data_IF_111242745958
#
_entry.id   IF_111242745958
#
_cell.length_a   1.000
_cell.length_b   1.000
_cell.length_c   1.000
_cell.angle_alpha   90.00
_cell.angle_beta   90.00
_cell.angle_gamma   90.00
#
_symmetry.space_group_name_H-M   'P 1'
#
loop_
_entity.id
_entity.type
_entity.pdbx_description
1 polymer ?
#
# COMPACT_ATOMS: atom_id res chain seq x y z
N UNK A 1 0.35 -9.26 15.24
CA UNK A 1 0.64 -8.94 14.20
C UNK A 1 0.11 -7.54 13.40
N UNK A 2 -1.37 -8.10 12.98
CA UNK A 2 -1.94 -7.06 11.94
C UNK A 2 -2.11 -5.88 13.01
N UNK A 3 -2.77 -5.92 13.93
CA UNK A 3 -2.52 -4.67 14.72
C UNK A 3 -1.31 -3.69 15.10
N UNK A 4 -0.36 -4.62 15.21
CA UNK A 4 1.23 -3.97 15.55
C UNK A 4 1.15 -3.19 14.09
N UNK A 5 1.14 -3.75 12.90
CA UNK A 5 1.26 -3.24 11.34
C UNK A 5 0.22 -2.27 10.87
N UNK A 6 -1.26 -2.16 12.00
CA UNK A 6 -1.56 -1.15 11.41
C UNK A 6 -1.77 0.08 12.74
N UNK A 7 -0.97 0.08 13.55
CA UNK A 7 -0.68 1.42 14.37
C UNK A 7 -0.30 2.59 13.84
N UNK A 8 1.35 2.16 12.96
CA UNK A 8 1.90 3.21 12.51
C UNK A 8 0.55 4.14 11.74
N UNK A 9 0.11 3.30 10.53
CA UNK A 9 -0.48 4.24 9.36
C UNK A 9 -2.08 4.75 10.04
N UNK A 10 -2.71 4.37 11.59
CA UNK A 10 -3.12 5.27 12.08
C UNK A 10 -2.97 5.86 12.91
N UNK A 11 -1.93 6.02 13.38
CA UNK A 11 -1.16 7.33 13.80
C UNK A 11 -0.43 8.58 12.75
N UNK A 12 -0.53 7.87 11.82
CA UNK A 12 -0.45 8.93 10.62
C UNK A 12 -1.39 9.74 10.44
N UNK A 13 -2.64 9.17 10.10
CA UNK A 13 -4.09 9.49 9.40
C UNK A 13 -4.69 10.05 10.69
N UNK A 14 -4.48 9.82 12.07
CA UNK A 14 -4.95 10.63 13.56
C UNK A 14 -4.86 11.68 12.93
N UNK A 15 -3.05 11.88 12.70
CA UNK A 15 -2.02 13.05 13.34
C UNK A 15 -2.33 14.02 12.17
N UNK A 16 -2.75 13.38 10.58
CA UNK A 16 -3.08 14.16 9.39
C UNK A 16 -4.73 14.83 10.03
N UNK A 17 -5.34 14.07 10.75
CA UNK A 17 -6.83 14.69 10.89
C UNK A 17 -6.87 15.66 11.93
N UNK A 18 -5.75 15.66 13.06
CA UNK A 18 -5.81 16.60 14.12
C UNK A 18 -5.19 17.53 14.25
N UNK A 19 -4.00 17.69 13.38
CA UNK A 19 -3.14 18.25 13.23
C UNK A 19 -3.53 19.54 12.50
N UNK A 20 -3.70 21.11 12.79
CA UNK A 20 -3.99 22.06 11.88
C UNK A 20 -2.59 22.69 10.91
N UNK A 21 -1.44 22.10 10.98
CA UNK A 21 -0.10 22.36 9.94
C UNK A 21 -0.14 21.25 9.36
N UNK A 22 -0.34 20.13 9.06
CA UNK A 22 -0.15 18.71 8.87
C UNK A 22 -1.19 18.34 8.04
N UNK A 23 -1.61 18.38 6.95
CA UNK A 23 -2.79 17.70 6.16
C UNK A 23 -2.27 17.01 5.00
N UNK A 24 -3.12 15.56 4.66
CA UNK A 24 -2.89 14.77 3.99
C UNK A 24 -3.40 15.33 2.30
N UNK A 25 -4.82 16.04 2.70
CA UNK A 25 -5.11 16.67 1.44
C UNK A 25 -4.46 17.70 0.89
N UNK A 26 -3.34 18.22 1.29
CA UNK A 26 -2.61 19.40 0.24
C UNK A 26 -1.36 18.52 -0.06
N UNK A 27 -1.52 17.40 -0.53
CA UNK A 27 -0.76 16.95 -1.59
C UNK A 27 -1.59 15.95 -2.63
N UNK A 28 -2.49 16.16 -2.60
CA UNK A 28 -3.75 15.86 -3.54
C UNK A 28 -3.75 17.05 -4.79
N UNK A 29 -2.09 17.44 -5.19
CA UNK A 29 -2.37 18.26 -6.36
C UNK A 29 -1.63 17.08 -7.48
N UNK A 30 -1.99 17.73 -8.61
CA UNK A 30 -1.50 16.48 -9.89
C UNK A 30 -0.18 16.73 -10.14
N UNK A 31 1.08 17.62 -9.67
CA UNK A 31 2.55 17.73 -9.90
C UNK A 31 3.28 16.56 -8.59
N UNK A 32 2.72 16.82 -7.59
CA UNK A 32 2.70 15.60 -6.13
C UNK A 32 2.45 14.22 -6.68
N UNK A 33 1.36 14.05 -7.26
CA UNK A 33 1.35 12.49 -7.50
C UNK A 33 1.86 11.86 -8.53
N UNK A 34 2.14 12.82 -9.29
CA UNK A 34 2.80 12.48 -10.39
C UNK A 34 4.32 11.87 -10.34
N UNK A 35 5.14 13.16 -9.52
CA UNK A 35 6.11 12.71 -8.91
C UNK A 35 6.60 11.13 -7.90
N UNK A 36 5.38 11.66 -6.91
CA UNK A 36 4.79 10.04 -6.01
C UNK A 36 4.95 9.03 -7.15
N UNK A 37 4.17 9.22 -8.37
CA UNK A 37 4.19 7.84 -8.55
C UNK A 37 5.20 7.08 -9.09
N UNK A 38 6.09 8.05 -9.67
CA UNK A 38 7.48 7.90 -10.05
C UNK A 38 8.59 7.43 -9.31
N UNK A 39 8.61 7.88 -7.78
CA UNK A 39 9.54 7.91 -6.94
C UNK A 39 8.82 6.17 -6.47
N UNK A 40 7.51 5.66 -6.04
CA UNK A 40 7.14 4.83 -5.85
C UNK A 40 7.48 3.58 -7.37
N UNK A 41 7.68 3.82 -8.22
CA UNK A 41 7.79 2.95 -9.15
C UNK A 41 9.10 2.75 -9.38
N UNK A 42 10.31 3.60 -9.15
CA UNK A 42 11.28 3.50 -8.59
C UNK A 42 12.35 2.61 -7.35
N UNK A 43 11.37 3.20 -6.45
CA UNK A 43 11.32 2.46 -5.64
C UNK A 43 11.03 1.06 -5.35
N UNK A 44 10.06 0.56 -6.15
CA UNK A 44 9.33 -0.73 -6.35
C UNK A 44 10.61 -1.64 -7.28
N UNK A 45 11.21 -0.69 -8.51
CA UNK A 45 12.68 -1.61 -9.14
C UNK A 45 13.40 -2.16 -8.30
N UNK A 46 14.35 -0.67 -7.34
CA UNK A 46 15.23 -1.01 -6.82
C UNK A 46 15.07 -1.73 -5.42
N UNK A 47 13.92 -1.69 -4.65
CA UNK A 47 13.78 -3.32 -3.92
C UNK A 47 13.76 -4.01 -4.20
N UNK A 48 13.39 -5.10 -5.58
CA UNK A 48 12.97 -5.96 -5.96
C UNK A 48 14.62 -6.61 -6.90
N UNK A 49 15.15 -5.51 -7.34
CA UNK A 49 16.83 -5.88 -7.77
C UNK A 49 17.66 -6.07 -6.41
N UNK A 50 17.23 -5.40 -5.67
CA UNK A 50 18.36 -5.56 -4.65
C UNK A 50 18.10 -6.60 -3.90
N UNK A 51 16.55 -7.60 -3.89
CA UNK A 51 16.11 -8.56 -3.25
C UNK A 51 17.20 -9.85 -4.39
N UNK A 52 16.36 -9.29 -5.68
CA UNK A 52 16.94 -10.46 -6.54
C UNK A 52 19.07 -10.89 -6.58
N UNK A 53 19.48 -9.56 -6.21
CA UNK A 53 20.66 -9.15 -6.07
C UNK A 53 21.60 -10.15 -4.36
N UNK A 54 20.62 -9.60 -3.49
CA UNK A 54 20.99 -10.54 -2.22
C UNK A 54 20.53 -12.02 -2.54
N UNK A 55 19.91 -12.76 -3.24
CA UNK A 55 19.84 -13.64 -3.21
C UNK A 55 20.85 -14.81 -4.05
N UNK A 56 21.13 -13.90 -5.19
CA UNK A 56 22.59 -14.78 -5.46
C UNK A 56 23.45 -14.52 -5.13
N UNK A 57 23.90 -13.46 -4.03
CA UNK A 57 25.14 -13.35 -3.72
C UNK A 57 25.77 -14.38 -2.24
N UNK A 58 26.88 -14.65 -2.67
CA UNK A 58 27.62 -15.94 -1.71
C UNK A 58 27.36 -15.21 -0.39
N UNK A 59 27.57 -14.45 -0.35
CA UNK A 59 28.27 -13.60 1.10
C UNK A 59 27.50 -13.61 2.29
N UNK A 60 26.11 -13.92 1.30
CA UNK A 60 24.47 -14.61 2.60
C UNK A 60 24.27 -15.51 2.28
N UNK A 61 25.62 -16.57 1.83
CA UNK A 61 25.17 -17.83 2.29
C UNK A 61 24.38 -17.96 3.93
N UNK A 62 23.55 -18.41 3.83
CA UNK A 62 22.79 -18.62 5.12
C UNK A 62 21.92 -17.75 6.01
N UNK A 63 21.22 -16.66 5.35
CA UNK A 63 20.43 -15.47 5.76
C UNK A 63 19.78 -16.39 7.01
N UNK A 64 19.75 -15.95 8.16
CA UNK A 64 18.20 -16.62 9.16
C UNK A 64 17.19 -16.45 8.51
N UNK A 65 16.61 -17.50 8.58
CA UNK A 65 15.05 -17.27 7.81
C UNK A 65 14.46 -15.75 8.71
N UNK A 66 14.19 -15.05 7.84
CA UNK A 66 13.61 -13.68 8.79
C UNK A 66 12.52 -13.91 9.05
N UNK A 67 11.91 -14.40 10.36
CA UNK A 67 10.81 -15.10 11.02
C UNK A 67 9.97 -13.75 10.54
N UNK A 68 8.35 -13.87 10.26
CA UNK A 68 7.77 -12.87 10.87
C UNK A 68 7.04 -12.59 12.44
N UNK A 69 7.95 -11.61 12.29
CA UNK A 69 7.74 -10.79 14.07
C UNK A 69 7.58 -9.74 14.33
N UNK A 70 7.37 -9.30 15.29
CA UNK A 70 6.77 -7.80 15.73
C UNK A 70 7.70 -6.31 15.33
N UNK A 71 8.83 -6.49 15.23
CA UNK A 71 9.51 -5.51 14.24
C UNK A 71 9.66 -5.51 12.75
N UNK A 72 9.54 -6.32 12.48
CA UNK A 72 9.11 -6.87 10.75
C UNK A 72 7.28 -6.22 10.38
N UNK A 73 6.37 -6.68 11.61
CA UNK A 73 5.38 -6.07 11.32
C UNK A 73 4.84 -4.55 11.73
N UNK A 74 5.98 -3.88 12.51
CA UNK A 74 5.70 -2.82 13.04
C UNK A 74 6.33 -1.81 11.73
N UNK A 75 7.42 -2.26 11.03
CA UNK A 75 7.78 -1.76 9.60
C UNK A 75 6.90 -1.91 8.73
N UNK A 76 6.54 -2.75 8.14
CA UNK A 76 5.14 -3.38 7.33
C UNK A 76 4.26 -2.18 7.67
N UNK A 77 3.99 -1.66 8.94
CA UNK A 77 3.17 -0.30 9.03
C UNK A 77 3.63 0.86 8.84
N UNK A 78 5.04 0.92 8.86
CA UNK A 78 5.50 2.25 8.51
C UNK A 78 5.61 2.70 7.08
N UNK A 79 6.13 1.19 6.17
CA UNK A 79 5.78 1.39 4.67
C UNK A 79 4.31 1.67 4.00
N UNK A 80 3.17 0.90 5.10
CA UNK A 80 1.62 1.30 5.14
C UNK A 80 1.13 3.01 5.55
N UNK A 81 1.91 3.28 5.84
CA UNK A 81 1.71 4.71 6.62
C UNK A 81 2.40 5.68 5.55
N UNK A 82 3.77 5.52 5.00
CA UNK A 82 4.66 6.29 4.38
C UNK A 82 2.97 6.71 2.67
N UNK A 83 2.89 5.27 2.66
CA UNK A 83 1.67 5.16 1.36
C UNK A 83 0.38 5.45 1.48
N UNK A 84 0.33 6.45 2.46
CA UNK A 84 -0.56 7.32 3.05
C UNK A 84 -0.76 8.64 1.80
N UNK A 85 0.45 9.00 1.55
CA UNK A 85 0.86 10.25 0.25
C UNK A 85 -0.03 9.73 -1.17
N UNK A 86 -0.51 10.75 -1.76
CA UNK A 86 -1.08 10.02 -3.09
C UNK A 86 -0.42 10.44 -3.79
N UNK A 87 -0.58 9.15 -4.84
CA UNK A 87 0.19 8.63 -5.99
C UNK A 87 1.24 7.10 -5.26
N UNK A 88 0.98 7.22 -3.98
CA UNK A 88 1.94 6.14 -3.41
C UNK A 88 1.11 4.62 -3.52
N UNK A 89 1.41 3.40 -4.07
CA UNK A 89 1.29 2.23 -3.73
C UNK A 89 1.50 1.70 -2.38
N UNK A 90 0.56 1.53 -2.25
CA UNK A 90 0.33 1.02 -0.64
C UNK A 90 0.68 -0.79 -0.59
N UNK A 91 -0.10 -1.10 -1.20
CA UNK A 91 0.31 -2.55 -1.60
C UNK A 91 1.39 -2.80 -2.26
N UNK A 92 2.23 -1.67 -2.99
CA UNK A 92 3.35 -2.17 -3.44
C UNK A 92 4.28 -2.14 -2.56
N UNK A 93 4.71 -0.33 -1.79
CA UNK A 93 5.31 -0.70 -0.45
C UNK A 93 5.45 -1.87 0.35
N UNK A 94 4.33 -2.40 0.96
CA UNK A 94 4.38 -3.23 1.97
C UNK A 94 4.79 -5.24 1.05
N UNK A 95 4.55 -4.64 0.22
CA UNK A 95 4.66 -6.07 -0.62
C UNK A 95 6.36 -5.97 -0.71
N UNK A 96 6.72 -5.22 -1.30
CA UNK A 96 8.27 -4.84 -1.51
C UNK A 96 8.85 -4.70 -0.21
N UNK A 97 8.99 -3.95 0.83
CA UNK A 97 9.55 -4.53 1.69
C UNK A 97 9.50 -5.85 2.39
N UNK A 98 7.89 -6.54 2.28
CA UNK A 98 8.25 -7.71 3.13
C UNK A 98 8.82 -8.63 1.73
N UNK A 99 8.81 -8.80 0.29
CA UNK A 99 9.84 -9.35 0.16
C UNK A 99 11.20 -9.26 0.04
N UNK A 100 11.94 -7.90 -0.09
CA UNK A 100 12.49 -7.38 0.50
C UNK A 100 13.54 -7.99 1.72
N UNK A 101 12.58 -7.90 3.11
CA UNK A 101 12.98 -8.94 4.43
C UNK A 101 12.86 -10.05 4.33
N UNK A 102 12.35 -11.25 3.12
CA UNK A 102 12.58 -12.53 2.92
C UNK A 102 11.39 -13.15 3.27
N UNK A 103 10.35 -12.40 3.35
CA UNK A 103 8.67 -13.05 3.54
C UNK A 103 8.35 -13.52 2.17
N UNK A 104 7.93 -15.18 2.62
CA UNK A 104 6.88 -15.47 1.41
C UNK A 104 6.20 -14.60 0.64
N UNK A 105 6.59 -15.07 -0.68
CA UNK A 105 5.56 -13.81 -1.69
C UNK A 105 3.83 -14.15 -1.49
N UNK A 106 3.65 -15.61 -1.42
CA UNK A 106 2.28 -15.33 -1.31
C UNK A 106 1.68 -15.18 -0.40
N UNK A 107 2.61 -14.97 1.04
CA UNK A 107 1.76 -14.92 2.34
C UNK A 107 1.91 -13.22 2.39
N UNK A 108 2.52 -12.76 1.79
CA UNK A 108 2.76 -11.17 2.01
C UNK A 108 2.00 -10.54 1.70
N UNK A 109 1.76 -10.66 0.12
CA UNK A 109 0.64 -10.15 -0.87
C UNK A 109 -0.57 -10.09 -0.44
N UNK A 110 -1.24 -11.59 0.07
CA UNK A 110 -2.27 -12.13 1.04
C UNK A 110 -2.36 -10.98 2.19
N UNK A 111 -1.61 -11.16 3.29
CA UNK A 111 -0.91 -9.76 4.37
C UNK A 111 -1.45 -8.63 3.62
N UNK A 112 -0.72 -8.36 2.68
CA UNK A 112 -0.87 -6.47 2.92
C UNK A 112 -2.60 -6.31 1.93
N UNK A 113 -3.14 -7.00 1.63
CA UNK A 113 -4.57 -6.44 1.19
C UNK A 113 -5.46 -7.13 2.76
N UNK A 114 -5.06 -7.73 3.94
CA UNK A 114 -5.43 -7.60 4.93
C UNK A 114 -5.28 -6.93 5.77
N UNK A 115 -4.12 -6.31 5.99
CA UNK A 115 -3.87 -4.92 6.54
C UNK A 115 -4.61 -3.90 6.05
N UNK A 116 -4.99 -3.44 4.85
CA UNK A 116 -5.90 -2.79 4.39
C UNK A 116 -7.05 -2.19 5.23
N UNK A 117 -7.62 -3.54 5.25
CA UNK A 117 -9.02 -3.39 6.05
C UNK A 117 -9.06 -3.03 7.67
N UNK A 118 -8.73 -2.81 8.62
CA UNK A 118 -8.80 -2.35 9.52
C UNK A 118 -8.65 -0.76 9.28
N UNK A 119 -7.23 -0.15 8.44
CA UNK A 119 -6.78 1.07 7.82
C UNK A 119 -8.11 1.51 7.32
N UNK A 120 -8.97 1.01 6.50
CA UNK A 120 -9.72 1.67 5.39
C UNK A 120 -11.05 2.09 6.52
N UNK A 121 -11.23 0.59 7.49
CA UNK A 121 -13.02 0.91 8.23
C UNK A 121 -12.01 1.91 8.78
N UNK A 122 -11.06 2.05 9.72
CA UNK A 122 -10.88 2.86 10.95
C UNK A 122 -11.12 4.76 10.15
N UNK A 123 -10.38 4.83 8.97
CA UNK A 123 -10.50 6.12 8.12
C UNK A 123 -12.56 6.45 7.72
N UNK A 124 -12.92 5.08 7.48
CA UNK A 124 -14.65 4.98 7.11
C UNK A 124 -14.94 5.86 8.76
N UNK A 125 -14.84 5.11 9.92
CA UNK A 125 -15.23 5.33 11.24
C UNK A 125 -14.73 6.86 11.17
N UNK A 126 -13.47 7.29 11.25
CA UNK A 126 -13.54 8.47 11.69
C UNK A 126 -14.25 9.78 10.42
N UNK A 127 -14.06 9.48 9.49
CA UNK A 127 -14.82 10.14 8.54
C UNK A 127 -16.21 10.80 9.28
N UNK A 128 -17.30 9.53 9.30
CA UNK A 128 -18.26 9.62 9.94
C UNK A 128 -18.72 10.44 11.29
N UNK A 129 -17.28 9.60 12.34
CA UNK A 129 -17.47 10.85 13.55
C UNK A 129 -17.43 11.95 13.97
N UNK A 130 -15.96 12.39 13.18
CA UNK A 130 -15.07 13.33 13.48
C UNK A 130 -15.07 14.52 12.11
N UNK A 131 -15.27 14.26 10.52
CA UNK A 131 -15.50 15.08 9.64
C UNK A 131 -16.54 14.69 8.72
N UNK A 132 -17.34 15.31 9.69
CA UNK A 132 -18.99 15.69 9.11
C UNK A 132 -19.67 14.56 8.50
N UNK A 133 -19.04 13.20 8.10
CA UNK A 133 -19.33 12.46 7.90
C UNK A 133 -19.29 12.42 5.96
N UNK A 134 -20.51 11.86 5.53
CA UNK A 134 -20.73 11.63 3.77
C UNK A 134 -21.54 12.93 3.65
N UNK A 135 -21.06 14.13 3.49
CA UNK A 135 -22.29 15.13 2.79
C UNK A 135 -22.47 15.04 1.43
N UNK A 136 -22.17 13.79 0.95
CA UNK A 136 -22.64 14.07 -0.96
C UNK A 136 -23.71 13.36 -0.72
N UNK A 137 -24.98 13.86 -1.02
CA UNK A 137 -26.62 12.95 -1.41
C UNK A 137 -26.63 11.95 -2.32
N UNK A 138 -25.82 10.97 -2.25
CA UNK A 138 -25.92 9.57 -3.29
C UNK A 138 -27.14 9.11 -2.54
N UNK A 139 -28.35 8.93 -3.74
CA UNK A 139 -29.55 7.96 -3.78
C UNK A 139 -28.54 7.14 -3.41
N UNK A 140 -29.88 6.14 -2.84
CA UNK A 140 -29.29 4.72 -2.34
C UNK A 140 -29.53 3.90 -3.19
N UNK A 141 -29.97 4.13 -4.39
CA UNK A 141 -29.64 3.00 -5.41
C UNK A 141 -27.86 3.59 -6.68
N UNK A 142 -27.99 4.60 -6.25
CA UNK A 142 -26.35 4.93 -7.00
C UNK A 142 -25.49 4.48 -6.45
N UNK A 143 -25.63 4.51 -5.17
CA UNK A 143 -24.81 4.13 -4.52
C UNK A 143 -24.50 2.83 -3.97
N UNK A 144 -25.45 1.89 -3.86
CA UNK A 144 -26.06 0.14 -4.37
C UNK A 144 -24.92 0.01 -5.68
N UNK A 145 -25.16 0.48 -7.02
CA UNK A 145 -24.51 0.57 -8.21
C UNK A 145 -22.80 0.69 -8.15
N UNK A 146 -22.16 1.95 -7.31
CA UNK A 146 -21.10 1.83 -7.19
C UNK A 146 -20.47 1.15 -6.28
N UNK A 147 -20.82 0.57 -5.30
CA UNK A 147 -20.44 -0.28 -3.81
C UNK A 147 -20.40 -1.81 -4.89
N UNK A 148 -21.97 -1.78 -5.94
CA UNK A 148 -20.91 -3.40 -6.20
C UNK A 148 -20.12 -3.60 -7.27
N UNK A 149 -20.30 -2.24 -8.52
CA UNK A 149 -19.12 -2.19 -9.47
C UNK A 149 -17.68 -2.13 -8.67
N UNK A 150 -17.20 -2.08 -7.37
CA UNK A 150 -16.18 -0.92 -6.68
C UNK A 150 -15.92 -2.67 -6.51
N UNK A 151 -16.83 -3.24 -5.76
CA UNK A 151 -16.68 -4.76 -5.67
C UNK A 151 -16.13 -5.90 -6.46
N UNK A 152 -16.58 -5.39 -7.49
CA UNK A 152 -16.17 -6.85 -8.41
C UNK A 152 -14.94 -6.05 -9.23
N UNK A 153 -15.37 -5.01 -9.74
CA UNK A 153 -13.77 -4.60 -10.21
C UNK A 153 -12.77 -4.44 -9.50
N UNK A 154 -12.85 -4.49 -7.88
CA UNK A 154 -12.20 -4.82 -6.82
C UNK A 154 -11.35 -5.84 -6.91
N UNK A 155 -12.54 -7.17 -6.71
CA UNK A 155 -11.81 -8.88 -6.90
C UNK A 155 -11.21 -9.09 -8.02
N UNK A 156 -11.72 -8.19 -9.11
CA UNK A 156 -11.11 -9.05 -10.29
C UNK A 156 -9.57 -8.74 -10.18
N UNK A 157 -9.55 -7.12 -10.33
CA UNK A 157 -7.63 -6.57 -9.66
C UNK A 157 -7.15 -7.23 -8.89
N UNK A 158 -7.98 -7.38 -7.94
CA UNK A 158 -7.04 -8.37 -6.79
C UNK A 158 -6.20 -9.71 -7.00
N UNK A 159 -7.75 -10.18 -8.07
CA UNK A 159 -7.08 -11.84 -8.25
C UNK A 159 -6.27 -11.53 -9.28
N UNK A 160 -6.11 -10.36 -10.29
CA UNK A 160 -5.23 -10.41 -11.51
C UNK A 160 -4.06 -9.94 -10.81
N UNK A 161 -3.94 -9.06 -9.86
CA UNK A 161 -2.43 -8.75 -9.67
C UNK A 161 -1.87 -9.82 -8.37
N UNK A 162 -2.35 -10.91 -8.04
CA UNK A 162 -2.17 -12.10 -7.49
C UNK A 162 -1.61 -13.20 -8.27
N UNK A 163 -2.30 -13.41 -9.57
CA UNK A 163 -1.75 -14.24 -10.38
C UNK A 163 -0.50 -13.66 -11.42
N UNK A 164 -0.41 -12.15 -11.54
CA UNK A 164 0.74 -11.61 -12.38
C UNK A 164 1.53 -11.52 -11.29
N UNK A 165 1.39 -11.52 -9.88
CA UNK A 165 2.65 -11.50 -9.13
C UNK A 165 3.44 -12.97 -9.07
N UNK A 166 2.36 -13.67 -8.97
CA UNK A 166 3.22 -15.09 -8.87
C UNK A 166 4.22 -15.67 -10.38
N UNK A 167 3.64 -14.44 -11.23
CA UNK A 167 4.34 -14.71 -12.48
C UNK A 167 5.64 -14.24 -12.76
N UNK A 168 5.28 -12.80 -12.28
CA UNK A 168 6.43 -12.21 -12.76
C UNK A 168 6.70 -11.20 -11.36
N UNK A 169 7.87 -10.86 -11.79
CA UNK A 169 8.74 -9.52 -10.42
C UNK A 169 8.10 -8.55 -10.24
N UNK A 170 7.95 -8.13 -8.87
CA UNK A 170 7.39 -6.85 -8.71
C UNK A 170 7.90 -5.41 -9.34
N UNK A 171 9.43 -5.63 -10.05
CA UNK A 171 10.10 -4.68 -10.86
C UNK A 171 8.92 -4.59 -12.02
N UNK A 172 7.81 -5.15 -12.57
CA UNK A 172 7.33 -5.21 -13.94
C UNK A 172 6.34 -3.85 -13.63
N UNK A 173 5.76 -4.38 -12.19
CA UNK A 173 4.33 -3.21 -11.67
C UNK A 173 5.33 -1.84 -11.77
N UNK A 174 6.38 -1.83 -11.17
CA UNK A 174 7.25 -0.52 -11.07
C UNK A 174 7.63 0.06 -12.20
N UNK A 175 7.75 -0.27 -13.26
CA UNK A 175 8.08 -0.03 -14.50
C UNK A 175 6.28 0.70 -15.15
N UNK A 176 5.61 -0.31 -14.98
CA UNK A 176 3.81 0.24 -15.20
C UNK A 176 4.10 1.51 -14.26
N UNK A 177 4.36 1.82 -13.06
CA UNK A 177 3.74 3.23 -12.78
C UNK A 177 4.82 4.22 -13.07
N UNK A 178 6.31 3.95 -13.51
CA UNK A 178 7.20 4.83 -14.13
C UNK A 178 6.22 5.47 -15.16
N UNK A 179 5.49 4.31 -16.09
CA UNK A 179 4.94 4.83 -17.35
C UNK A 179 3.71 6.22 -17.55
N UNK A 180 3.35 4.95 -16.27
CA UNK A 180 1.86 6.11 -16.35
C UNK A 180 2.39 7.32 -15.51
N UNK A 181 3.13 7.52 -14.51
CA UNK A 181 3.90 9.01 -14.41
C UNK A 181 3.96 9.67 -15.56
N UNK A 182 4.30 9.07 -16.32
CA UNK A 182 5.40 10.03 -17.65
C UNK A 182 4.03 10.37 -18.51
N UNK A 183 3.00 9.47 -18.60
CA UNK A 183 2.11 9.82 -19.34
C UNK A 183 1.06 11.12 -18.37
N UNK A 184 1.02 10.60 -17.65
CA UNK A 184 0.19 11.35 -16.40
C UNK A 184 0.34 13.06 -16.97
#
# INVERSE_FOLDING_TARGET
MLAISTIPAVLVGLFSGLSENFDLEAFFNYDFVKVALLCNGGFLIALSGLRDSMEKSTIFENPSPWQWNYKTSFFLGLFQALAMLPGISRSGMVISYGLFVGLEKKKIIQYAFFMAIPVILLSIVYKLLFSGGFDEIISPQSGLVLFLSSFVFGYLSLTFLIKFLERFSFAWFGLYCIIISVVL
#
